data_IF_256820403392
#
_entry.id   IF_256820403392
#
_cell.length_a   1.000
_cell.length_b   1.000
_cell.length_c   1.000
_cell.angle_alpha   90.00
_cell.angle_beta   90.00
_cell.angle_gamma   90.00
#
_symmetry.space_group_name_H-M   'P 1'
#
loop_
_entity.id
_entity.type
_entity.pdbx_description
1 polymer ?
#
# COMPACT_ATOMS: atom_id res chain seq x y z
N UNK A 1 11.96 -27.90 1.49
CA UNK A 1 12.46 -28.49 2.57
C UNK A 1 11.81 -26.88 3.59
N UNK A 2 10.97 -26.65 4.30
CA UNK A 2 10.89 -25.31 5.04
C UNK A 2 11.37 -23.80 4.72
N UNK A 3 10.20 -22.85 4.67
CA UNK A 3 9.55 -21.60 4.88
C UNK A 3 8.54 -21.77 5.57
N UNK A 4 8.69 -22.34 6.75
CA UNK A 4 7.65 -22.57 7.56
C UNK A 4 7.73 -21.38 9.10
N UNK A 5 8.99 -20.84 8.81
CA UNK A 5 9.37 -20.16 10.06
C UNK A 5 8.16 -18.63 10.44
N UNK A 6 8.41 -17.83 9.63
CA UNK A 6 7.54 -16.21 10.20
C UNK A 6 5.85 -16.97 9.96
N UNK A 7 5.47 -17.44 8.77
CA UNK A 7 4.39 -17.91 9.11
C UNK A 7 3.67 -18.85 10.15
N UNK A 8 4.05 -19.67 10.46
CA UNK A 8 3.88 -21.15 11.40
C UNK A 8 4.16 -19.85 12.65
N UNK A 9 5.36 -19.43 13.03
CA UNK A 9 4.85 -18.38 14.52
C UNK A 9 4.41 -17.31 14.51
N UNK A 10 3.54 -16.83 13.19
CA UNK A 10 2.65 -15.75 12.97
C UNK A 10 0.86 -16.72 13.68
N UNK A 11 1.18 -18.07 13.03
CA UNK A 11 0.32 -18.59 13.15
C UNK A 11 0.52 -19.32 14.43
N UNK A 12 1.17 -19.31 14.92
CA UNK A 12 1.46 -19.65 17.04
C UNK A 12 1.34 -18.17 17.75
N UNK A 13 0.71 -17.48 17.22
CA UNK A 13 0.80 -15.98 17.90
C UNK A 13 -0.57 -16.45 18.56
N UNK A 14 -1.18 -16.31 19.70
CA UNK A 14 -2.49 -16.80 19.97
C UNK A 14 -3.29 -15.26 19.04
N UNK A 15 -4.19 -16.45 18.80
CA UNK A 15 -5.72 -15.87 18.09
C UNK A 15 -6.68 -14.81 18.36
N UNK A 16 -6.54 -14.81 19.80
CA UNK A 16 -7.04 -13.63 20.43
C UNK A 16 -6.24 -12.43 20.85
N UNK A 17 -4.94 -11.99 20.30
CA UNK A 17 -4.52 -10.77 20.19
C UNK A 17 -5.12 -10.00 18.69
N UNK A 18 -5.50 -8.86 19.21
CA UNK A 18 -5.84 -7.93 18.07
C UNK A 18 -4.65 -7.84 16.99
N UNK A 19 -4.98 -7.89 15.80
CA UNK A 19 -4.05 -7.97 14.36
C UNK A 19 -3.14 -6.85 14.84
N UNK A 20 -3.21 -5.71 15.45
CA UNK A 20 -2.35 -4.81 15.49
C UNK A 20 -1.55 -4.87 17.00
N UNK A 21 -1.48 -6.26 17.54
CA UNK A 21 -0.94 -6.32 18.61
C UNK A 21 0.52 -6.22 18.72
N UNK A 22 1.27 -5.64 19.17
CA UNK A 22 2.68 -5.37 19.36
C UNK A 22 3.80 -6.69 19.20
N UNK A 23 3.56 -7.45 19.54
CA UNK A 23 4.31 -8.96 19.06
C UNK A 23 4.30 -9.37 17.22
N UNK A 24 2.86 -9.10 16.95
CA UNK A 24 2.82 -9.14 15.58
C UNK A 24 3.93 -8.46 14.80
N UNK A 25 4.22 -7.12 15.19
CA UNK A 25 5.04 -6.29 14.07
C UNK A 25 6.25 -6.65 14.97
N UNK A 26 6.63 -6.89 16.41
CA UNK A 26 8.55 -7.64 16.11
C UNK A 26 8.03 -8.73 15.85
N UNK A 27 7.27 -9.91 15.35
CA UNK A 27 7.69 -10.60 14.31
C UNK A 27 7.77 -10.68 13.36
N UNK A 28 7.24 -9.40 12.80
CA UNK A 28 7.52 -9.01 11.12
C UNK A 28 8.84 -8.27 10.98
N UNK A 29 9.78 -8.66 12.02
CA UNK A 29 11.29 -8.11 11.71
C UNK A 29 11.95 -9.71 11.28
N UNK A 30 11.30 -10.69 11.65
CA UNK A 30 11.76 -11.86 10.93
C UNK A 30 12.05 -12.45 9.04
N UNK A 31 11.08 -11.60 8.95
CA UNK A 31 11.27 -11.43 7.23
C UNK A 31 12.49 -10.46 7.05
N UNK A 32 12.82 -10.75 5.99
CA UNK A 32 13.91 -9.95 4.89
C UNK A 32 13.04 -8.24 4.30
N UNK A 33 13.86 -7.59 4.43
CA UNK A 33 13.94 -6.45 3.89
C UNK A 33 13.04 -6.48 2.20
N UNK A 34 13.45 -7.84 1.43
CA UNK A 34 13.41 -8.01 0.34
C UNK A 34 11.72 -8.97 0.23
N UNK A 35 11.32 -9.08 1.27
CA UNK A 35 10.26 -10.12 1.46
C UNK A 35 8.75 -9.14 1.50
N UNK A 36 9.31 -7.69 1.70
CA UNK A 36 7.93 -6.87 2.15
C UNK A 36 7.62 -6.24 0.56
N UNK A 37 6.32 -6.18 0.43
CA UNK A 37 5.36 -5.22 -0.36
C UNK A 37 5.11 -4.23 0.22
N UNK A 38 5.51 -2.90 -0.36
CA UNK A 38 4.26 -1.60 0.20
C UNK A 38 3.50 -1.64 -1.16
N UNK A 39 1.90 -1.07 -0.88
CA UNK A 39 0.92 -1.20 -2.05
C UNK A 39 0.06 -0.35 -1.58
N UNK A 40 -0.04 0.31 -2.69
CA UNK A 40 -1.49 1.82 -2.85
C UNK A 40 -2.31 1.66 -3.40
N UNK A 41 -3.07 2.18 -3.97
CA UNK A 41 -4.15 2.55 -5.64
C UNK A 41 -5.02 3.99 -5.24
N UNK A 42 -4.89 4.36 -6.79
CA UNK A 42 -5.72 5.67 -7.18
C UNK A 42 -6.95 4.72 -8.14
N UNK A 43 -7.63 5.38 -7.45
CA UNK A 43 -9.05 5.22 -8.50
C UNK A 43 -10.31 6.46 -8.56
N UNK A 44 -10.69 6.39 -9.86
CA UNK A 44 -12.09 7.47 -10.71
C UNK A 44 -13.02 7.33 -9.65
N UNK A 45 -12.99 6.92 -8.38
CA UNK A 45 -14.10 7.29 -7.33
C UNK A 45 -14.34 6.02 -6.48
N UNK A 46 -15.41 5.70 -5.14
CA UNK A 46 -15.73 5.00 -4.83
C UNK A 46 -16.08 3.70 -5.36
N UNK A 47 -15.85 3.01 -4.77
CA UNK A 47 -17.62 1.37 -5.09
C UNK A 47 -17.21 0.95 -6.48
N UNK A 48 -16.55 0.29 -7.17
CA UNK A 48 -16.71 -0.21 -8.73
C UNK A 48 -16.27 0.20 -9.57
N UNK A 49 -15.89 1.24 -9.02
CA UNK A 49 -14.91 2.76 -10.33
C UNK A 49 -13.33 1.98 -10.74
N UNK A 50 -13.20 2.57 -11.77
CA UNK A 50 -12.04 1.86 -12.28
C UNK A 50 -10.59 2.10 -11.24
N UNK A 51 -9.90 1.47 -11.02
CA UNK A 51 -8.40 1.56 -10.54
C UNK A 51 -7.61 2.32 -12.09
N UNK A 52 -7.10 3.41 -11.08
CA UNK A 52 -6.13 3.95 -12.44
C UNK A 52 -4.74 4.01 -12.15
N UNK A 53 -4.24 3.67 -11.38
CA UNK A 53 -3.24 4.01 -10.61
C UNK A 53 -2.98 2.68 -9.85
N UNK A 54 -1.75 1.54 -9.47
CA UNK A 54 -1.22 0.50 -9.08
C UNK A 54 0.26 1.02 -8.17
N UNK A 55 0.08 1.39 -7.08
CA UNK A 55 1.37 1.70 -6.94
C UNK A 55 1.95 0.61 -6.26
N UNK A 56 3.54 0.33 -6.11
CA UNK A 56 4.11 -0.01 -5.11
C UNK A 56 5.84 -0.27 -4.43
N UNK A 57 6.15 0.34 -3.49
CA UNK A 57 7.75 0.07 -3.41
C UNK A 57 8.23 -1.53 -2.56
N UNK A 58 9.10 -1.49 -3.12
CA UNK A 58 9.56 -2.53 -2.03
C UNK A 58 11.46 -2.58 -2.29
N UNK A 59 12.07 -3.62 -1.53
CA UNK A 59 13.50 -3.21 -1.54
C UNK A 59 14.22 -4.12 -2.04
N UNK A 60 15.00 -3.95 -3.01
CA UNK A 60 16.40 -4.38 -3.92
C UNK A 60 17.27 -3.59 -4.08
N UNK A 61 18.59 -4.55 -4.45
CA UNK A 61 20.28 -3.63 -4.55
C UNK A 61 20.46 -2.45 -2.73
N UNK A 62 20.10 -2.92 -2.01
CA UNK A 62 20.16 -1.79 -0.56
C UNK A 62 19.11 -0.76 -0.74
N UNK A 63 18.08 -0.48 -1.76
CA UNK A 63 16.78 0.45 -2.23
C UNK A 63 15.65 0.32 -2.26
N UNK A 64 15.12 1.75 -2.02
CA UNK A 64 13.55 1.10 -2.25
C UNK A 64 13.22 1.62 -3.34
N UNK A 65 12.85 0.61 -4.12
CA UNK A 65 12.16 1.05 -5.48
C UNK A 65 10.67 0.97 -5.83
N UNK A 66 10.10 2.16 -6.46
CA UNK A 66 9.24 2.04 -6.80
C UNK A 66 9.01 1.55 -8.40
N UNK A 67 7.39 0.87 -7.81
CA UNK A 67 7.09 0.18 -9.88
C UNK A 67 5.42 1.05 -9.71
N UNK A 68 4.95 1.32 -10.60
CA UNK A 68 3.89 2.15 -10.93
C UNK A 68 3.00 1.94 -12.32
N UNK A 69 1.69 1.02 -11.98
CA UNK A 69 0.91 0.79 -13.28
C UNK A 69 -0.05 2.19 -13.53
N UNK A 70 -0.21 3.15 -13.97
CA UNK A 70 -0.55 4.41 -14.48
C UNK A 70 -1.42 3.53 -15.76
N UNK A 71 -2.94 3.73 -15.83
CA UNK A 71 -3.54 3.36 -16.82
C UNK A 71 -3.63 4.90 -18.01
N UNK A 72 -3.23 4.81 -19.27
CA UNK A 72 -3.59 5.81 -20.31
C UNK A 72 -4.74 6.03 -20.97
N UNK A 73 -5.41 4.52 -20.76
CA UNK A 73 -6.89 4.72 -21.20
C UNK A 73 -7.44 3.53 -20.08
N UNK A 74 -8.65 3.79 -19.30
CA UNK A 74 -9.65 2.64 -18.45
C UNK A 74 -9.40 1.18 -18.98
N UNK A 75 -9.05 0.99 -20.36
CA UNK A 75 -9.43 -0.45 -20.89
C UNK A 75 -8.31 -1.05 -20.45
N UNK A 76 -7.24 -0.37 -20.08
CA UNK A 76 -6.00 -1.15 -19.61
C UNK A 76 -6.02 -1.79 -18.24
N UNK A 77 -6.89 -1.28 -17.32
CA UNK A 77 -7.06 -1.70 -16.01
C UNK A 77 -6.86 -3.75 -16.00
N UNK A 78 -7.74 -4.15 -17.09
CA UNK A 78 -7.39 -5.68 -16.57
C UNK A 78 -5.96 -6.06 -16.77
N UNK A 79 -4.83 -5.33 -17.97
CA UNK A 79 -4.15 -6.07 -18.11
C UNK A 79 -2.77 -5.19 -17.09
N UNK A 80 -2.72 -4.24 -16.39
CA UNK A 80 -2.21 -3.47 -15.18
C UNK A 80 -2.53 -4.37 -14.01
N UNK A 81 -3.97 -4.63 -13.47
CA UNK A 81 -4.43 -5.83 -12.55
C UNK A 81 -3.44 -7.08 -12.34
N UNK A 82 -3.48 -7.58 -13.90
CA UNK A 82 -3.04 -8.99 -14.09
C UNK A 82 -1.39 -8.78 -13.50
N UNK A 83 -0.86 -7.95 -13.79
CA UNK A 83 1.01 -7.37 -14.08
C UNK A 83 1.11 -7.11 -12.21
N UNK A 84 -0.13 -6.36 -11.91
CA UNK A 84 -0.03 -5.99 -10.33
C UNK A 84 -0.25 -6.73 -9.54
N UNK A 85 -0.51 -8.31 -9.62
CA UNK A 85 -0.84 -9.19 -8.97
C UNK A 85 0.52 -10.17 -9.28
N UNK A 86 0.59 -10.54 -11.04
CA UNK A 86 2.20 -11.09 -10.44
C UNK A 86 3.48 -10.34 -10.03
N UNK A 87 3.50 -9.21 -9.67
CA UNK A 87 4.71 -8.32 -8.89
C UNK A 87 4.66 -8.57 -7.12
N UNK A 88 2.99 -8.62 -6.69
CA UNK A 88 2.99 -9.24 -5.42
C UNK A 88 3.17 -9.82 -5.24
N UNK A 89 2.79 -11.07 -6.08
CA UNK A 89 3.52 -12.68 -5.82
C UNK A 89 4.96 -12.81 -5.84
N UNK A 90 5.67 -11.79 -6.44
CA UNK A 90 7.59 -12.27 -5.92
C UNK A 90 7.56 -12.28 -3.69
N UNK A 91 6.57 -11.23 -3.42
CA UNK A 91 6.71 -11.09 -2.11
C UNK A 91 6.07 -11.98 -1.21
N UNK A 92 6.15 -12.00 0.16
CA UNK A 92 5.70 -12.75 1.26
C UNK A 92 4.98 -11.97 1.85
N UNK A 93 5.27 -10.88 2.13
CA UNK A 93 4.40 -10.04 2.91
C UNK A 93 3.95 -8.65 2.22
N UNK A 94 2.68 -8.40 2.38
CA UNK A 94 1.84 -6.73 1.44
C UNK A 94 1.88 -6.09 3.02
N UNK A 95 2.29 -4.87 2.53
CA UNK A 95 2.19 -3.98 3.82
C UNK A 95 1.44 -2.65 2.96
N UNK A 96 0.12 -2.19 3.90
CA UNK A 96 -0.83 -1.11 2.90
C UNK A 96 -0.72 0.08 4.30
N UNK A 97 -1.54 1.13 4.16
CA UNK A 97 -1.91 1.87 5.01
C UNK A 97 -3.25 2.28 4.85
N UNK A 98 -4.17 1.21 5.76
CA UNK A 98 -5.69 1.37 5.77
C UNK A 98 -6.02 0.36 4.76
N UNK A 99 -4.96 -0.03 3.87
CA UNK A 99 -5.51 -0.84 2.74
C UNK A 99 -6.11 -2.17 3.50
N UNK A 100 -6.78 -2.94 4.17
CA UNK A 100 -6.89 -3.84 4.91
C UNK A 100 -8.83 -3.24 4.25
N UNK A 101 -8.88 -2.34 4.59
CA UNK A 101 -10.37 -1.53 4.52
C UNK A 101 -10.42 -0.68 3.38
N UNK A 102 -9.64 -0.78 2.19
CA UNK A 102 -9.87 0.06 0.94
C UNK A 102 -9.19 -0.67 0.09
N UNK A 103 -7.86 -0.66 -0.27
CA UNK A 103 -7.12 -0.85 -1.58
C UNK A 103 -7.35 -2.01 -1.20
N UNK A 104 -7.21 -3.32 -0.74
CA UNK A 104 -7.08 -4.97 -0.99
C UNK A 104 -8.58 -5.16 -1.34
N UNK A 105 -9.61 -4.78 -0.70
CA UNK A 105 -11.16 -5.03 -0.86
C UNK A 105 -11.28 -4.49 -2.40
N UNK A 106 -10.97 -3.51 -2.47
CA UNK A 106 -10.97 -2.57 -4.17
C UNK A 106 -10.39 -3.58 -5.07
N UNK A 107 -9.28 -4.02 -4.93
CA UNK A 107 -8.29 -4.72 -5.48
C UNK A 107 -9.20 -6.07 -5.96
N UNK A 108 -9.55 -6.79 -4.92
CA UNK A 108 -10.04 -7.85 -5.33
C UNK A 108 -11.69 -7.82 -5.50
N UNK A 109 -11.94 -6.76 -6.09
CA UNK A 109 -13.70 -6.13 -6.04
C UNK A 109 -13.14 -6.52 -8.02
N UNK A 110 -11.79 -5.34 -8.05
CA UNK A 110 -11.72 -5.59 -9.47
C UNK A 110 -11.10 -6.76 -10.37
N UNK A 111 -10.47 -7.60 -9.18
CA UNK A 111 -10.13 -9.47 -9.94
C UNK A 111 -11.40 -9.98 -10.03
N UNK A 112 -12.84 -9.92 -9.26
CA UNK A 112 -13.98 -10.56 -8.59
C UNK A 112 -14.62 -10.24 -10.42
N UNK A 113 -14.61 -8.47 -10.82
CA UNK A 113 -15.25 -8.22 -11.75
C UNK A 113 -14.87 -8.81 -13.31
N UNK A 114 -13.64 -8.67 -13.37
CA UNK A 114 -12.83 -9.49 -14.56
C UNK A 114 -12.67 -10.72 -14.61
N UNK A 115 -13.07 -11.50 -13.68
CA UNK A 115 -12.59 -12.94 -13.33
C UNK A 115 -11.39 -13.78 -13.34
N UNK A 116 -11.09 -12.52 -12.62
CA UNK A 116 -9.19 -13.34 -12.81
C UNK A 116 -9.29 -13.96 -11.18
N UNK A 117 -8.26 -14.53 -11.40
CA UNK A 117 -7.58 -15.33 -9.89
C UNK A 117 -7.00 -14.30 -9.09
N UNK A 118 -7.17 -14.42 -7.65
CA UNK A 118 -6.23 -13.68 -6.80
C UNK A 118 -5.05 -14.83 -6.03
N UNK A 119 -4.73 -15.56 -6.77
CA UNK A 119 -3.68 -16.41 -6.31
C UNK A 119 -1.94 -15.57 -5.90
N UNK A 120 -2.02 -14.56 -6.48
CA UNK A 120 -0.94 -13.72 -6.50
C UNK A 120 -1.13 -13.22 -4.87
N UNK A 121 -1.97 -12.80 -4.64
CA UNK A 121 -1.83 -11.83 -3.20
C UNK A 121 -1.14 -12.61 -1.93
N UNK A 122 0.07 -11.92 -1.13
CA UNK A 122 1.01 -12.09 -0.22
C UNK A 122 -0.53 -12.41 0.74
N UNK A 123 -0.49 -13.49 1.89
CA UNK A 123 -1.06 -13.99 2.90
C UNK A 123 -0.69 -13.18 3.90
N UNK A 124 0.24 -12.65 4.07
CA UNK A 124 0.69 -12.43 5.45
C UNK A 124 0.24 -10.68 4.78
N UNK A 125 -0.16 -9.61 5.49
CA UNK A 125 -0.61 -8.59 5.61
C UNK A 125 -0.84 -7.69 6.63
N UNK A 126 0.48 -7.11 6.73
CA UNK A 126 0.04 -5.64 7.60
C UNK A 126 -0.44 -4.33 7.08
N UNK A 127 -1.54 -3.95 8.45
CA UNK A 127 -1.68 -2.77 7.54
C UNK A 127 -1.82 -2.15 9.08
N UNK A 128 -0.67 -1.03 8.15
CA UNK A 128 0.17 0.25 9.11
C UNK A 128 -0.75 1.19 10.36
N UNK A 129 -2.19 1.58 9.33
CA UNK A 129 -2.81 2.32 10.53
C UNK A 129 -2.98 1.64 11.55
N UNK A 130 -3.46 0.64 11.72
CA UNK A 130 -3.58 -0.12 13.33
C UNK A 130 -2.63 -0.12 13.65
N UNK A 131 -1.08 -0.02 13.63
CA UNK A 131 0.07 -0.15 14.41
C UNK A 131 0.18 1.51 14.95
N UNK A 132 0.29 1.95 13.88
CA UNK A 132 0.48 4.11 14.31
C UNK A 132 -0.70 3.73 15.36
N UNK A 133 -1.57 3.82 14.79
CA UNK A 133 -2.77 4.39 16.31
C UNK A 133 -2.43 3.63 17.54
N UNK A 134 -1.91 2.64 17.80
CA UNK A 134 -1.36 1.74 18.81
C UNK A 134 0.22 2.48 19.42
N UNK A 135 0.76 2.97 18.25
CA UNK A 135 1.91 3.44 19.00
C UNK A 135 2.03 4.76 19.51
N UNK A 136 1.30 5.64 18.81
CA UNK A 136 0.94 7.13 18.42
C UNK A 136 0.24 8.00 18.50
N UNK A 137 -1.46 7.13 18.58
CA UNK A 137 -2.56 7.59 18.44
C UNK A 137 -2.87 8.64 20.24
N UNK A 138 -2.45 8.80 20.65
CA UNK A 138 -2.27 9.21 21.79
C UNK A 138 -1.39 10.57 22.13
N UNK A 139 -0.91 10.93 21.10
CA UNK A 139 0.47 11.58 21.15
C UNK A 139 0.47 12.56 19.83
N UNK A 140 -0.94 12.23 18.66
CA UNK A 140 -0.68 12.83 17.77
C UNK A 140 -1.92 13.03 17.33
N UNK A 141 -2.52 14.41 16.81
CA UNK A 141 -3.72 15.05 16.80
C UNK A 141 -4.47 13.88 15.83
N UNK A 142 -3.94 13.30 14.98
CA UNK A 142 -4.73 11.90 14.17
C UNK A 142 -3.59 10.87 13.73
N UNK A 143 -3.78 9.68 13.32
CA UNK A 143 -3.10 8.89 12.47
C UNK A 143 -3.10 8.67 11.24
N UNK A 144 -3.45 9.66 10.59
CA UNK A 144 -3.22 9.77 9.05
C UNK A 144 -1.72 9.58 8.37
N UNK A 145 -1.81 9.56 7.30
CA UNK A 145 -0.12 9.80 6.90
C UNK A 145 0.63 10.48 6.96
N UNK A 146 -0.25 11.78 6.58
CA UNK A 146 0.39 12.88 6.48
C UNK A 146 0.89 13.10 7.89
N UNK A 147 -0.06 13.54 8.69
CA UNK A 147 0.10 13.71 10.39
C UNK A 147 1.53 13.17 10.68
N UNK A 148 1.75 11.71 10.29
CA UNK A 148 2.64 10.86 10.73
C UNK A 148 4.00 11.36 9.69
N UNK A 149 3.68 11.98 8.43
CA UNK A 149 4.56 12.08 7.75
C UNK A 149 5.41 13.24 8.45
N UNK A 150 4.68 14.53 8.86
CA UNK A 150 4.94 15.65 9.08
C UNK A 150 5.75 15.68 10.90
N UNK A 151 4.72 15.07 11.69
CA UNK A 151 5.11 14.99 13.39
C UNK A 151 6.25 13.89 13.42
N UNK A 152 6.34 12.51 12.85
CA UNK A 152 7.39 11.60 13.16
C UNK A 152 8.47 11.76 12.33
N UNK A 153 8.73 11.93 10.95
CA UNK A 153 9.35 12.28 9.42
C UNK A 153 10.06 13.57 9.52
N UNK A 154 9.55 14.51 9.94
CA UNK A 154 9.92 16.00 9.93
C UNK A 154 9.74 15.84 8.11
N UNK A 155 8.47 15.48 7.33
CA UNK A 155 8.41 15.83 5.81
C UNK A 155 7.23 16.67 5.62
N UNK A 156 7.16 17.03 4.72
CA UNK A 156 6.15 17.87 4.42
C UNK A 156 5.73 17.47 2.61
N UNK A 157 4.55 17.55 2.62
CA UNK A 157 4.15 17.46 1.00
C UNK A 157 4.05 18.76 0.02
N UNK A 158 5.05 19.14 -0.33
CA UNK A 158 5.19 20.36 -1.69
C UNK A 158 4.16 20.17 -2.85
N UNK A 159 3.04 20.70 -2.98
CA UNK A 159 1.77 20.43 -4.55
C UNK A 159 1.51 19.27 -3.90
N UNK A 160 1.23 18.93 -3.08
CA UNK A 160 0.55 17.36 -3.21
C UNK A 160 -1.03 17.28 -3.52
N UNK A 161 -1.69 16.42 -4.47
CA UNK A 161 -2.96 16.45 -4.81
C UNK A 161 -3.70 15.83 -3.88
N UNK A 162 -5.25 16.24 -3.28
CA UNK A 162 -5.70 15.83 -2.93
C UNK A 162 -6.03 14.58 -3.23
N UNK A 163 -6.64 13.55 -2.39
CA UNK A 163 -7.02 12.44 -2.80
C UNK A 163 -8.27 12.15 -3.48
N UNK A 164 -9.30 13.34 -2.95
CA UNK A 164 -10.47 13.48 -3.47
C UNK A 164 -10.39 14.15 -5.02
N UNK A 165 -9.26 14.85 -5.12
CA UNK A 165 -9.03 15.50 -6.68
C UNK A 165 -8.58 15.14 -7.56
N UNK A 166 -7.97 13.19 -7.20
CA UNK A 166 -7.28 12.61 -7.81
C UNK A 166 -8.51 11.89 -9.43
N UNK A 167 -9.76 11.52 -9.58
CA UNK A 167 -10.18 11.50 -10.05
C UNK A 167 -10.72 12.77 -11.54
N UNK A 168 -10.61 13.96 -10.82
CA UNK A 168 -10.99 15.00 -11.40
C UNK A 168 -9.67 15.41 -12.48
N UNK A 169 -8.27 15.20 -11.96
CA UNK A 169 -7.52 15.23 -12.81
C UNK A 169 -7.23 14.24 -13.51
N UNK A 170 -7.28 13.05 -13.63
CA UNK A 170 -7.43 11.75 -14.38
C UNK A 170 -8.87 12.33 -15.69
N UNK A 171 -9.78 12.84 -15.14
CA UNK A 171 -10.79 12.81 -15.86
C UNK A 171 -9.98 14.22 -17.14
N UNK A 172 -9.90 15.42 -16.44
CA UNK A 172 -8.91 16.04 -16.99
C UNK A 172 -7.59 15.91 -18.33
N UNK A 173 -7.19 14.87 -17.80
CA UNK A 173 -6.21 14.19 -18.60
C UNK A 173 -7.17 13.67 -20.06
N UNK A 174 -7.91 12.47 -19.67
CA UNK A 174 -8.53 11.62 -20.90
C UNK A 174 -9.51 12.52 -21.51
N UNK A 175 -9.68 13.96 -21.17
CA UNK A 175 -10.57 14.69 -21.83
C UNK A 175 -9.75 15.61 -23.19
N UNK A 176 -8.49 16.21 -22.49
CA UNK A 176 -7.58 17.28 -23.37
C UNK A 176 -6.65 16.22 -23.64
N UNK A 177 -5.96 15.32 -23.62
CA UNK A 177 -4.79 14.94 -23.36
C UNK A 177 -3.32 15.11 -22.93
N UNK A 178 -3.92 16.49 -21.90
CA UNK A 178 -2.46 16.38 -21.30
C UNK A 178 -2.19 15.80 -20.03
N UNK A 179 -1.12 15.67 -20.05
CA UNK A 179 -0.43 14.90 -19.12
C UNK A 179 -0.31 15.44 -18.14
N UNK A 180 -0.36 16.68 -17.84
CA UNK A 180 -0.06 17.57 -16.40
C UNK A 180 -0.97 17.02 -15.47
N UNK A 181 -1.97 16.97 -15.19
CA UNK A 181 -2.81 16.58 -14.83
C UNK A 181 -2.32 15.09 -13.74
N UNK A 182 -1.56 13.85 -14.57
CA UNK A 182 -1.28 12.91 -14.26
C UNK A 182 -0.02 12.57 -13.28
N UNK A 183 1.08 13.44 -13.52
CA UNK A 183 2.33 13.77 -12.40
C UNK A 183 2.08 14.15 -11.28
N UNK A 184 0.91 14.86 -10.30
CA UNK A 184 0.69 14.93 -9.04
C UNK A 184 0.25 14.11 -8.42
N UNK A 185 -1.05 12.98 -9.49
CA UNK A 185 -1.25 11.62 -8.99
C UNK A 185 -0.11 10.65 -8.94
N UNK A 186 0.64 10.15 -9.64
CA UNK A 186 1.65 9.49 -9.58
C UNK A 186 2.66 10.18 -8.33
N UNK A 187 3.00 11.06 -8.45
CA UNK A 187 3.82 11.33 -7.28
C UNK A 187 3.18 11.23 -5.79
N UNK A 188 2.22 11.33 -5.65
CA UNK A 188 1.01 11.18 -4.38
C UNK A 188 1.56 9.69 -4.42
N UNK A 189 0.76 8.90 -4.77
CA UNK A 189 1.03 7.32 -4.89
C UNK A 189 2.36 6.71 -4.16
N UNK A 190 3.55 7.62 -5.21
CA UNK A 190 4.79 6.90 -4.92
C UNK A 190 4.93 7.68 -3.42
N UNK A 191 4.57 8.49 -2.85
CA UNK A 191 5.30 9.46 -1.60
C UNK A 191 4.21 8.58 -0.67
N UNK A 192 3.26 7.51 -0.96
CA UNK A 192 2.46 6.97 -0.17
C UNK A 192 2.74 6.05 0.29
N UNK A 193 3.65 4.90 -1.04
CA UNK A 193 4.36 3.76 -0.80
C UNK A 193 5.37 3.33 -0.18
N UNK A 194 6.06 4.60 -0.55
CA UNK A 194 8.07 4.77 0.66
C UNK A 194 7.31 5.48 1.56
N UNK A 195 6.42 6.13 2.15
CA UNK A 195 5.92 6.72 3.32
C UNK A 195 5.74 5.33 4.00
N UNK A 196 4.79 4.53 3.99
CA UNK A 196 4.89 3.01 4.43
C UNK A 196 5.66 2.40 4.78
N UNK A 197 7.10 2.33 3.75
CA UNK A 197 8.38 1.71 4.33
C UNK A 197 8.49 2.37 5.22
N UNK A 198 8.71 3.50 5.28
CA UNK A 198 9.15 4.65 6.35
C UNK A 198 8.56 4.51 7.80
N UNK A 199 7.57 4.12 7.59
CA UNK A 199 6.46 4.13 8.92
C UNK A 199 6.63 2.56 9.45
N UNK A 200 6.85 1.45 9.00
CA UNK A 200 7.51 0.11 9.09
C UNK A 200 8.64 0.07 9.79
N UNK A 201 9.45 0.59 9.13
CA UNK A 201 10.65 1.13 10.22
C UNK A 201 10.40 1.99 11.46
N UNK A 202 10.02 2.90 11.53
CA UNK A 202 9.50 3.88 12.70
C UNK A 202 9.08 2.81 13.50
N UNK A 203 7.75 1.80 13.36
CA UNK A 203 6.96 0.97 14.33
C UNK A 203 8.20 -0.28 14.41
N UNK A 204 8.98 -0.38 13.96
CA UNK A 204 10.30 -1.61 14.16
C UNK A 204 10.97 -0.95 15.82
N UNK A 205 11.55 0.73 15.12
CA UNK A 205 12.15 1.50 16.46
C UNK A 205 10.89 1.61 17.74
N UNK A 206 9.75 1.63 17.68
CA UNK A 206 8.78 1.70 18.80
C UNK A 206 8.55 0.46 19.62
N UNK A 207 9.12 -0.59 19.33
CA UNK A 207 8.48 -1.82 19.31
C UNK A 207 9.27 -3.05 19.49
#
# INVERSE_FOLDING_TARGET
>A
MENNGVSGLLDSIPNNYPKSHPTIMKASKMHKLEDFVFYDIETMGLFGSPIILFGMSFVADNKINTKQFLLRNINEEPSSLYHTISELKIRKALVTFNGKSFDMPFTQDRLGYYRMDNLGIPQIHYDLLHFSRRAWGNNLENCKLQTIEKELLGESRKDDVPSSMVPEFYRNYLSSGNIGPLIPIVEHNKIDVVTSAKILNLLWEEW
#
